data_IF_399998994981
#
_entry.id   IF_399998994981
#
_cell.length_a   1.000
_cell.length_b   1.000
_cell.length_c   1.000
_cell.angle_alpha   90.00
_cell.angle_beta   90.00
_cell.angle_gamma   90.00
#
_symmetry.space_group_name_H-M   'P 1'
#
loop_
_entity.id
_entity.type
_entity.pdbx_description
1 polymer ?
#
# COMPACT_ATOMS: atom_id res chain seq x y z
N UNK A 1 -29.99 0.40 -75.42
CA UNK A 1 -28.80 0.08 -74.67
C UNK A 1 -28.70 1.76 -73.92
N UNK A 2 -28.91 1.75 -73.05
CA UNK A 2 -28.38 3.01 -72.45
C UNK A 2 -27.12 3.15 -72.09
N UNK A 3 -26.44 3.75 -72.55
CA UNK A 3 -24.76 3.93 -72.20
C UNK A 3 -25.24 4.90 -70.74
N UNK A 4 -24.98 4.41 -69.45
CA UNK A 4 -24.77 5.61 -68.15
C UNK A 4 -23.24 6.27 -68.75
N UNK A 5 -23.49 7.46 -68.65
CA UNK A 5 -22.55 7.98 -69.30
C UNK A 5 -21.81 8.47 -67.54
N UNK A 6 -20.71 8.73 -67.46
CA UNK A 6 -20.30 9.69 -66.20
C UNK A 6 -19.64 10.81 -66.48
N UNK A 7 -20.69 12.24 -66.16
CA UNK A 7 -19.99 13.35 -65.95
C UNK A 7 -18.92 13.80 -65.65
N UNK A 8 -18.03 14.46 -66.05
CA UNK A 8 -17.16 14.82 -65.97
C UNK A 8 -16.48 15.44 -64.95
N UNK A 9 -15.53 15.25 -64.02
CA UNK A 9 -15.22 15.82 -62.69
C UNK A 9 -16.31 15.02 -61.85
N UNK A 10 -16.88 14.33 -61.70
CA UNK A 10 -17.59 13.59 -60.48
C UNK A 10 -16.35 12.06 -60.38
N UNK A 11 -16.58 12.02 -59.14
CA UNK A 11 -15.97 10.46 -58.65
C UNK A 11 -16.64 8.99 -59.09
N UNK A 12 -16.02 8.20 -59.89
CA UNK A 12 -15.93 7.09 -60.11
C UNK A 12 -15.88 6.04 -58.88
N UNK A 13 -16.54 6.01 -58.22
CA UNK A 13 -16.73 4.42 -57.10
C UNK A 13 -16.66 3.28 -57.51
N UNK A 14 -15.73 2.35 -57.60
CA UNK A 14 -15.62 1.21 -57.80
C UNK A 14 -15.10 -0.09 -56.89
N UNK A 15 -16.55 -0.55 -56.17
CA UNK A 15 -16.59 -1.13 -55.14
C UNK A 15 -16.00 -3.31 -55.97
N UNK A 16 -14.94 -3.51 -54.91
CA UNK A 16 -15.16 -4.95 -55.37
C UNK A 16 -16.69 -5.84 -54.35
N UNK A 17 -17.24 -6.60 -55.25
CA UNK A 17 -18.26 -7.38 -54.57
C UNK A 17 -17.23 -8.81 -53.93
N UNK A 18 -16.15 -9.10 -54.42
CA UNK A 18 -15.39 -10.32 -54.02
C UNK A 18 -14.16 -9.72 -53.32
N UNK A 19 -13.52 -10.78 -52.92
CA UNK A 19 -11.83 -10.83 -52.99
C UNK A 19 -11.01 -10.32 -53.99
N UNK A 20 -10.20 -9.26 -53.90
CA UNK A 20 -9.61 -9.36 -55.19
C UNK A 20 -8.03 -8.98 -54.54
N UNK A 21 -7.11 -10.37 -55.25
CA UNK A 21 -5.99 -10.25 -54.78
C UNK A 21 -4.76 -9.27 -55.38
N UNK A 22 -3.87 -8.49 -55.04
CA UNK A 22 -2.91 -7.66 -55.53
C UNK A 22 -1.94 -7.88 -56.93
N UNK A 23 -2.00 -7.68 -57.82
CA UNK A 23 -1.33 -7.51 -58.75
C UNK A 23 -2.96 -8.25 -60.02
N UNK A 24 -3.94 -8.42 -59.74
CA UNK A 24 -4.98 -8.92 -60.21
C UNK A 24 -5.30 -7.96 -61.49
N UNK A 25 -5.76 -8.17 -62.34
CA UNK A 25 -6.57 -7.58 -63.82
C UNK A 25 -7.58 -7.63 -63.33
N UNK A 26 -8.88 -6.62 -62.80
CA UNK A 26 -10.28 -6.75 -63.27
C UNK A 26 -10.72 -6.26 -63.95
N UNK A 27 -12.26 -6.13 -64.59
CA UNK A 27 -13.26 -5.79 -65.70
C UNK A 27 -13.87 -5.18 -64.63
N UNK A 28 -14.04 -4.49 -65.00
CA UNK A 28 -14.99 -3.09 -64.03
C UNK A 28 -15.82 -2.16 -65.35
N UNK A 29 -16.73 -3.06 -66.13
CA UNK A 29 -17.33 -2.58 -67.24
C UNK A 29 -16.22 -2.52 -68.32
N UNK A 30 -16.49 -1.33 -69.07
CA UNK A 30 -15.39 -1.15 -70.16
C UNK A 30 -13.86 -0.78 -69.34
N UNK A 31 -13.65 -0.67 -68.77
CA UNK A 31 -11.82 -0.52 -67.85
C UNK A 31 -11.93 -1.46 -67.39
N UNK A 32 -10.16 -1.86 -67.57
CA UNK A 32 -9.53 -2.16 -66.82
C UNK A 32 -8.62 -2.03 -65.37
N UNK A 33 -9.02 -2.13 -64.48
CA UNK A 33 -8.31 -1.97 -62.75
C UNK A 33 -7.72 -2.88 -62.64
N UNK A 34 -6.48 -2.59 -61.60
CA UNK A 34 -5.09 -3.82 -60.60
C UNK A 34 -5.81 -2.89 -59.56
N UNK A 35 -5.87 -4.30 -58.93
CA UNK A 35 -5.89 -3.73 -57.80
C UNK A 35 -4.04 -4.16 -56.91
N UNK A 36 -4.21 -3.42 -56.13
CA UNK A 36 -2.83 -3.17 -55.18
C UNK A 36 -2.94 -2.74 -53.99
N UNK A 37 -1.99 -3.53 -52.95
CA UNK A 37 -2.60 -3.91 -51.54
C UNK A 37 -1.90 -2.19 -51.35
N UNK A 38 -2.67 -1.73 -49.95
CA UNK A 38 -2.83 -0.74 -49.70
C UNK A 38 -1.08 -0.65 -48.17
N UNK A 39 0.31 -0.12 -48.87
CA UNK A 39 1.21 0.13 -48.25
C UNK A 39 1.17 1.68 -47.66
N UNK A 40 0.13 2.25 -47.65
CA UNK A 40 0.28 3.23 -46.67
C UNK A 40 0.63 3.16 -44.90
N UNK A 41 1.15 3.14 -44.29
CA UNK A 41 2.12 3.38 -42.88
C UNK A 41 2.49 1.69 -42.67
N UNK A 42 2.71 0.56 -43.80
CA UNK A 42 2.95 -0.76 -43.30
C UNK A 42 4.20 0.02 -43.60
N UNK A 43 5.09 -1.55 -43.06
CA UNK A 43 6.81 -1.91 -43.45
C UNK A 43 6.48 -3.50 -43.75
N UNK A 44 7.27 -3.35 -44.99
CA UNK A 44 7.52 -4.59 -45.44
C UNK A 44 8.12 -5.64 -44.47
N UNK A 45 7.22 -7.26 -44.02
CA UNK A 45 8.61 -8.02 -43.23
C UNK A 45 8.21 -9.09 -44.29
N UNK A 46 9.44 -9.92 -44.83
CA UNK A 46 9.44 -11.19 -45.10
C UNK A 46 9.01 -12.34 -44.70
N UNK A 47 8.05 -12.59 -45.73
CA UNK A 47 7.06 -13.71 -45.21
C UNK A 47 7.94 -14.81 -44.39
N UNK A 48 7.52 -14.91 -43.34
CA UNK A 48 8.55 -16.18 -42.17
C UNK A 48 8.01 -17.37 -43.14
N UNK A 49 9.25 -18.58 -42.64
CA UNK A 49 8.98 -20.03 -43.35
C UNK A 49 7.32 -20.27 -43.34
N UNK A 50 6.85 -20.09 -42.02
CA UNK A 50 5.48 -20.62 -41.82
C UNK A 50 4.61 -19.83 -40.85
N UNK A 51 3.50 -20.22 -41.02
CA UNK A 51 2.56 -19.37 -39.74
C UNK A 51 1.59 -18.31 -40.91
N UNK A 52 2.02 -17.46 -41.52
CA UNK A 52 1.66 -16.50 -42.14
C UNK A 52 1.83 -16.83 -43.87
N UNK A 53 0.33 -16.22 -44.46
CA UNK A 53 0.10 -15.86 -46.00
C UNK A 53 0.81 -14.48 -46.42
N UNK A 54 0.69 -14.64 -47.59
CA UNK A 54 1.52 -14.12 -48.86
C UNK A 54 0.68 -12.38 -48.68
N UNK A 55 1.09 -11.23 -48.18
CA UNK A 55 -0.19 -10.03 -48.26
C UNK A 55 -0.74 -10.22 -46.87
N UNK A 56 -0.52 -10.97 -46.01
CA UNK A 56 -1.08 -10.68 -44.71
C UNK A 56 -0.68 -9.85 -44.14
N UNK A 57 -1.77 -9.35 -43.09
CA UNK A 57 -0.96 -7.78 -42.51
C UNK A 57 -0.80 -8.24 -40.83
N UNK A 58 0.08 -7.54 -40.50
CA UNK A 58 0.31 -7.98 -38.41
C UNK A 58 0.62 -6.61 -38.31
N UNK A 59 -0.48 -6.23 -37.05
CA UNK A 59 -0.42 -4.88 -36.20
C UNK A 59 0.86 -5.02 -35.74
N UNK A 60 1.43 -3.67 -35.16
CA UNK A 60 2.60 -3.24 -33.95
C UNK A 60 1.85 -3.80 -32.72
N UNK A 61 3.26 -4.02 -31.90
CA UNK A 61 3.00 -4.69 -30.81
C UNK A 61 4.50 -4.87 -29.84
N UNK A 62 4.64 -4.21 -28.43
CA UNK A 62 5.54 -4.55 -27.58
C UNK A 62 5.66 -6.06 -27.36
N UNK A 63 7.00 -6.67 -27.19
CA UNK A 63 7.26 -7.89 -26.80
C UNK A 63 6.76 -7.72 -25.48
N UNK A 64 6.35 -9.41 -25.11
CA UNK A 64 6.05 -9.77 -23.33
C UNK A 64 7.54 -9.23 -23.07
N UNK A 65 7.27 -8.19 -21.89
CA UNK A 65 8.32 -8.34 -20.56
C UNK A 65 7.97 -7.73 -19.29
N UNK A 66 8.75 -8.24 -18.37
CA UNK A 66 8.93 -7.36 -16.78
C UNK A 66 9.50 -6.30 -16.28
N UNK A 67 9.00 -6.00 -15.50
CA UNK A 67 10.17 -4.66 -14.89
C UNK A 67 10.32 -5.51 -13.18
N UNK A 68 11.75 -5.25 -12.69
CA UNK A 68 11.90 -4.77 -10.94
C UNK A 68 11.59 -4.21 -10.49
N UNK A 69 10.71 -3.85 -9.54
CA UNK A 69 9.98 -2.69 -8.84
C UNK A 69 9.99 -2.57 -7.49
N UNK A 70 10.22 -1.75 -6.40
CA UNK A 70 10.85 -1.92 -4.97
C UNK A 70 10.39 -0.75 -4.38
N UNK A 71 9.34 -0.69 -3.63
CA UNK A 71 8.66 0.42 -2.80
C UNK A 71 10.18 0.64 -1.71
N UNK A 72 10.15 1.74 -1.12
CA UNK A 72 10.42 2.39 -0.50
C UNK A 72 10.53 2.11 1.01
N UNK A 73 11.37 1.84 2.38
CA UNK A 73 10.99 2.01 3.64
C UNK A 73 10.73 3.12 4.04
N UNK A 74 9.66 2.95 5.04
CA UNK A 74 9.02 4.44 5.42
C UNK A 74 9.04 4.02 7.09
N UNK A 75 9.80 4.90 7.49
CA UNK A 75 9.42 5.30 9.10
C UNK A 75 8.12 5.77 9.34
N UNK A 76 7.54 5.21 10.75
CA UNK A 76 6.43 5.73 11.06
C UNK A 76 6.57 6.31 12.13
N UNK A 77 7.46 6.73 12.72
CA UNK A 77 8.16 7.10 14.17
C UNK A 77 7.26 6.55 15.38
N UNK A 78 8.54 7.46 16.51
CA UNK A 78 7.30 7.07 17.95
C UNK A 78 5.93 7.74 17.84
N UNK A 79 5.24 6.69 18.59
CA UNK A 79 3.94 7.47 19.16
C UNK A 79 3.78 7.48 20.89
N UNK A 80 2.77 8.65 21.27
CA UNK A 80 2.76 8.17 22.60
C UNK A 80 1.34 7.90 22.89
N UNK A 81 0.95 7.09 23.81
CA UNK A 81 -0.37 6.21 24.46
C UNK A 81 -0.86 7.31 25.17
N UNK A 82 -2.34 7.24 24.85
CA UNK A 82 -3.16 7.88 26.01
C UNK A 82 -3.01 7.96 27.31
N UNK A 83 -3.13 9.28 28.35
CA UNK A 83 -2.53 9.16 29.81
C UNK A 83 -3.53 8.65 30.27
N UNK A 84 -3.24 7.74 31.47
CA UNK A 84 -4.47 6.77 32.68
C UNK A 84 -3.68 7.19 34.32
N UNK A 85 -4.76 7.45 34.71
CA UNK A 85 -4.09 8.21 36.31
C UNK A 85 -5.01 6.95 37.23
N UNK A 86 -3.99 6.15 38.29
CA UNK A 86 -4.47 5.15 38.85
C UNK A 86 -5.30 6.25 40.28
N UNK A 87 -5.44 7.61 40.52
CA UNK A 87 -5.31 8.08 41.41
C UNK A 87 -5.24 7.66 42.77
N UNK A 88 -6.03 8.25 43.99
CA UNK A 88 -5.64 7.94 45.52
C UNK A 88 -5.97 6.23 45.40
N UNK A 89 -4.97 5.24 46.12
CA UNK A 89 -4.97 4.11 47.08
C UNK A 89 -5.03 4.09 48.32
N UNK A 90 -5.81 3.53 49.05
CA UNK A 90 -5.72 3.36 50.65
C UNK A 90 -5.23 2.31 51.18
N UNK A 91 -4.28 2.00 52.31
CA UNK A 91 -3.64 0.73 52.55
C UNK A 91 -5.37 0.36 53.60
N UNK A 92 -4.81 -0.96 54.41
CA UNK A 92 -5.71 -1.40 55.13
C UNK A 92 -5.76 -1.18 56.46
N UNK A 93 -6.65 -1.06 57.42
CA UNK A 93 -5.95 -0.89 58.98
C UNK A 93 -5.89 -1.96 59.50
N UNK A 94 -4.59 -1.52 60.12
CA UNK A 94 -3.54 -2.23 61.34
C UNK A 94 -2.92 -1.54 62.20
N UNK A 95 -1.95 -2.22 63.21
CA UNK A 95 -1.38 -1.72 63.55
C UNK A 95 -1.62 -1.20 65.10
N UNK A 96 -2.80 -1.02 65.52
CA UNK A 96 -3.44 -0.98 66.80
C UNK A 96 -2.86 -1.88 67.98
N UNK A 97 -2.41 -1.75 68.82
CA UNK A 97 -1.99 -2.08 69.75
C UNK A 97 -1.78 -1.32 70.99
N UNK A 98 -2.07 -1.44 72.45
CA UNK A 98 -1.52 -0.95 73.93
C UNK A 98 -1.04 -1.38 74.56
N UNK A 99 -0.13 -0.10 75.27
CA UNK A 99 0.81 -0.56 76.39
C UNK A 99 0.50 -0.02 77.67
N UNK A 100 0.60 -0.69 78.87
CA UNK A 100 0.30 -0.24 80.25
C UNK A 100 1.31 -0.46 81.06
N UNK A 101 1.55 0.38 81.81
CA UNK A 101 2.00 0.49 83.04
C UNK A 101 1.12 0.71 84.43
N UNK A 102 1.84 -0.07 85.53
CA UNK A 102 0.56 0.51 86.89
C UNK A 102 0.95 1.33 87.77
N UNK A 103 0.41 2.04 88.57
CA UNK A 103 0.70 3.05 89.25
C UNK A 103 2.29 2.81 90.19
N UNK A 104 2.33 4.14 90.18
CA UNK A 104 4.00 4.23 90.85
C UNK A 104 3.90 3.99 92.38
N UNK A 105 4.67 2.83 92.17
CA UNK A 105 5.01 2.24 93.35
C UNK A 105 6.11 3.14 93.82
N UNK A 106 6.12 3.97 95.30
CA UNK A 106 7.95 4.73 95.71
C UNK A 106 7.72 3.92 97.00
N UNK A 107 8.96 3.58 97.76
CA UNK A 107 9.37 3.30 98.52
C UNK A 107 10.13 4.46 99.39
N UNK A 108 9.33 4.81 99.99
CA UNK A 108 9.74 5.93 101.04
C UNK A 108 11.10 5.93 102.57
N UNK A 109 10.89 4.84 103.02
CA UNK A 109 11.51 4.31 104.01
C UNK A 109 12.32 2.74 104.18
N UNK A 110 13.29 3.39 104.13
CA UNK A 110 14.79 2.02 104.14
C UNK A 110 15.77 1.67 103.00
N UNK A 111 15.08 1.58 101.97
CA UNK A 111 15.71 1.10 100.83
C UNK A 111 16.17 2.23 99.53
N UNK A 112 17.08 2.91 100.26
CA UNK A 112 17.45 4.26 98.86
C UNK A 112 16.59 4.68 98.25
N UNK A 113 15.17 4.72 98.71
CA UNK A 113 14.21 5.96 97.78
C UNK A 113 13.89 5.19 96.38
N UNK A 114 13.65 3.78 95.93
CA UNK A 114 13.00 3.69 94.50
C UNK A 114 11.65 3.92 93.71
N UNK A 115 11.55 4.15 92.88
CA UNK A 115 10.23 4.00 92.31
C UNK A 115 10.14 3.08 91.41
N UNK A 116 9.32 1.99 91.68
CA UNK A 116 9.03 0.69 90.52
C UNK A 116 7.94 0.77 89.80
N UNK A 117 7.88 0.25 88.70
CA UNK A 117 6.95 0.40 87.33
C UNK A 117 6.18 -1.53 87.75
N UNK A 118 4.90 -1.12 88.16
CA UNK A 118 4.43 -2.68 88.68
C UNK A 118 3.15 -2.63 86.65
N UNK A 119 3.28 -4.13 86.48
CA UNK A 119 2.03 -3.74 85.16
C UNK A 119 0.98 -3.75 85.85
N UNK A 120 -0.12 -3.14 85.41
CA UNK A 120 -1.75 -3.11 85.64
C UNK A 120 -2.12 -1.29 86.76
N UNK A 121 -3.01 -1.11 86.16
CA UNK A 121 -3.44 -0.10 87.12
C UNK A 121 -4.13 1.46 86.30
N UNK A 122 -4.16 1.12 85.20
CA UNK A 122 -5.57 2.40 84.56
C UNK A 122 -4.23 3.44 83.94
N UNK A 123 -3.08 3.33 84.14
CA UNK A 123 -2.40 4.72 83.73
C UNK A 123 -1.80 4.04 82.41
N UNK A 124 -2.02 5.33 81.35
CA UNK A 124 -1.85 5.51 80.16
C UNK A 124 -0.80 6.21 79.90
N UNK A 125 0.02 6.00 78.25
CA UNK A 125 1.32 6.88 78.03
C UNK A 125 0.87 7.95 77.16
N UNK A 126 1.36 8.56 77.08
CA UNK A 126 0.92 10.08 76.03
C UNK A 126 0.27 9.69 74.99
N UNK A 127 -0.17 10.56 73.65
CA UNK A 127 -0.41 10.16 72.16
C UNK A 127 1.07 10.11 71.63
N UNK A 128 1.13 8.91 70.90
CA UNK A 128 2.38 9.09 70.13
C UNK A 128 2.23 8.09 69.08
N UNK A 129 3.01 8.16 68.14
CA UNK A 129 2.79 6.53 66.90
C UNK A 129 2.53 7.29 65.59
N UNK A 130 2.63 8.58 65.17
CA UNK A 130 2.18 9.42 63.86
C UNK A 130 3.16 8.48 63.47
N UNK A 131 3.25 8.11 62.18
CA UNK A 131 4.22 7.71 61.57
C UNK A 131 3.31 7.81 59.78
N UNK A 132 4.32 7.40 58.96
CA UNK A 132 4.42 7.03 57.56
C UNK A 132 4.70 6.22 56.65
N UNK A 133 4.67 5.53 56.21
CA UNK A 133 5.27 4.23 55.00
C UNK A 133 5.27 4.85 53.92
N UNK A 134 6.54 4.30 53.10
CA UNK A 134 6.80 4.62 51.49
C UNK A 134 6.35 3.26 51.06
N UNK A 135 5.61 3.38 49.60
CA UNK A 135 5.72 2.15 49.22
C UNK A 135 6.24 2.37 47.37
N UNK A 136 7.61 1.52 47.54
CA UNK A 136 7.51 1.38 45.66
C UNK A 136 6.95 0.54 45.05
N UNK A 137 6.11 1.11 44.01
CA UNK A 137 5.40 0.62 42.75
C UNK A 137 6.39 -0.22 42.14
N UNK A 138 7.12 0.50 41.28
CA UNK A 138 8.43 -0.02 40.53
C UNK A 138 7.52 0.71 38.75
N UNK A 139 8.65 0.32 38.00
CA UNK A 139 8.08 0.70 36.37
C UNK A 139 7.83 -0.37 35.86
N UNK A 140 6.91 -0.06 34.67
CA UNK A 140 6.11 -1.45 33.77
C UNK A 140 6.03 -0.63 32.25
N UNK A 141 5.91 -1.80 31.18
CA UNK A 141 6.16 -1.75 29.98
C UNK A 141 4.67 -2.81 29.38
N UNK A 142 4.57 -1.74 28.68
CA UNK A 142 3.54 -2.81 27.27
C UNK A 142 3.75 -2.76 25.95
N UNK A 143 3.46 -3.79 25.84
CA UNK A 143 3.87 -4.33 23.79
C UNK A 143 2.70 -4.18 23.01
N UNK A 144 2.25 -3.51 21.95
CA UNK A 144 1.50 -3.74 21.18
C UNK A 144 1.17 -4.01 19.74
N UNK A 145 0.49 -5.17 19.59
CA UNK A 145 0.59 -5.68 18.15
C UNK A 145 -0.18 -4.54 17.20
N UNK A 146 0.42 -4.26 16.48
CA UNK A 146 -0.15 -3.77 15.47
C UNK A 146 -0.70 -4.42 14.12
N UNK A 147 -0.07 -5.36 13.49
CA UNK A 147 -0.87 -6.54 12.77
C UNK A 147 -0.57 -6.07 11.08
N UNK A 148 -0.63 -7.39 9.92
CA UNK A 148 0.17 -6.86 8.82
C UNK A 148 -0.99 -5.68 8.02
N UNK A 149 -0.29 -5.39 7.02
CA UNK A 149 -0.97 -4.14 6.14
C UNK A 149 -0.45 -4.35 4.79
N UNK A 150 -1.35 -4.20 3.90
CA UNK A 150 -0.99 -3.99 2.45
C UNK A 150 -1.03 -2.68 1.78
N UNK A 151 -0.86 -2.51 0.46
CA UNK A 151 -1.02 -1.54 -0.33
C UNK A 151 -1.29 -1.83 -1.90
N UNK A 152 -2.06 -1.17 -2.88
CA UNK A 152 -2.44 -1.08 -4.15
C UNK A 152 -1.52 -0.86 -4.62
N UNK A 153 -1.22 -0.92 -5.82
CA UNK A 153 0.12 -0.46 -6.77
C UNK A 153 -0.54 -0.62 -7.78
N UNK A 154 -0.63 0.63 -8.80
CA UNK A 154 -1.37 0.99 -9.92
C UNK A 154 -0.03 1.29 -10.92
N UNK A 155 0.06 1.02 -12.04
CA UNK A 155 0.81 1.04 -12.95
C UNK A 155 0.17 1.58 -14.14
N UNK A 156 0.19 2.89 -14.56
CA UNK A 156 -0.47 3.54 -15.57
C UNK A 156 0.54 3.01 -17.02
N UNK A 157 -0.24 3.46 -17.95
CA UNK A 157 -0.56 3.19 -19.22
C UNK A 157 0.91 4.04 -19.58
N UNK A 158 1.93 3.49 -20.59
CA UNK A 158 2.93 4.24 -20.77
C UNK A 158 3.54 4.02 -22.29
N UNK A 159 3.54 5.12 -23.22
CA UNK A 159 3.88 4.87 -24.81
C UNK A 159 3.37 5.75 -25.64
N UNK A 160 3.72 5.39 -26.88
CA UNK A 160 3.21 5.94 -28.12
C UNK A 160 1.87 5.10 -28.73
N UNK A 161 1.19 6.02 -29.45
CA UNK A 161 0.28 5.48 -30.09
C UNK A 161 0.05 3.99 -30.93
N UNK A 162 1.74 4.31 -31.54
CA UNK A 162 2.24 2.53 -32.35
C UNK A 162 3.65 2.78 -31.48
N UNK A 163 3.99 1.57 -31.88
CA UNK A 163 5.25 0.67 -31.83
C UNK A 163 6.39 1.20 -32.61
N UNK A 164 6.94 1.69 -32.71
CA UNK A 164 7.76 2.73 -33.94
C UNK A 164 9.68 1.64 -33.63
N UNK A 165 10.08 2.00 -35.24
CA UNK A 165 11.55 1.64 -34.87
C UNK A 165 11.62 2.93 -35.55
N UNK A 166 13.24 3.49 -35.40
CA UNK A 166 13.56 4.30 -36.27
C UNK A 166 13.43 3.98 -37.86
N UNK A 167 13.06 5.06 -38.01
CA UNK A 167 12.12 4.67 -40.13
C UNK A 167 11.85 6.37 -40.66
N UNK A 168 12.39 6.45 -42.29
CA UNK A 168 11.66 7.23 -42.84
C UNK A 168 10.67 6.90 -43.97
N UNK A 169 9.79 8.18 -44.11
CA UNK A 169 8.89 8.22 -45.01
C UNK A 169 8.82 8.12 -46.50
N UNK A 170 8.79 6.77 -47.08
CA UNK A 170 8.56 6.69 -48.66
C UNK A 170 7.76 6.27 -49.46
N UNK A 171 7.13 6.77 -50.94
CA UNK A 171 6.14 6.86 -51.08
C UNK A 171 6.09 4.96 -51.87
N UNK A 172 5.46 4.15 -51.82
CA UNK A 172 5.19 3.02 -52.08
C UNK A 172 4.72 3.48 -53.40
N UNK A 173 5.24 2.93 -54.40
CA UNK A 173 5.01 2.87 -55.76
C UNK A 173 5.30 1.54 -56.45
N UNK A 174 4.14 0.99 -57.20
CA UNK A 174 4.24 -0.51 -57.91
C UNK A 174 4.64 0.14 -59.65
N UNK A 175 5.29 -0.28 -60.50
CA UNK A 175 4.97 -0.18 -61.63
C UNK A 175 3.77 -0.47 -62.53
N UNK A 176 3.11 -0.01 -63.24
CA UNK A 176 1.69 -0.16 -64.24
C UNK A 176 2.71 -0.52 -65.51
N UNK A 177 2.63 -1.21 -66.53
CA UNK A 177 2.22 -2.06 -67.34
C UNK A 177 3.31 -1.04 -68.32
#
# INVERSE_FOLDING_TARGET
MAKNYVQAGTTLAITATAAVKSGSLVQAGDVFVVAVTDMRGWTIKGKPISGRAVLSQEMDGNKSHSHTARAQDTDLGTKSTSSFDYGTKSTNTTGNHTHQFGGYINSYWGDSSHTSFQPGGGAWTQAAGDHAHTVYIGGHEHTMYIGPHGHVVIVDADGNAETTVKNIAFNYIVRLA
#
